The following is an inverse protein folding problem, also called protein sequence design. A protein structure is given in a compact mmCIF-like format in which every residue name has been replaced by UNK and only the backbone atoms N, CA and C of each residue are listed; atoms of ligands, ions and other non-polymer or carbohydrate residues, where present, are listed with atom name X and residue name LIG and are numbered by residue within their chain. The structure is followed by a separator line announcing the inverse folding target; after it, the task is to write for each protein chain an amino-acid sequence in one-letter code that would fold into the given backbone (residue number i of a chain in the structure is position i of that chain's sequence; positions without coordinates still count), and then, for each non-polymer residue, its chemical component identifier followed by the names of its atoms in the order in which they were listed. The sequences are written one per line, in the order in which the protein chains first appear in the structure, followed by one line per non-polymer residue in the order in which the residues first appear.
data_IF_466854755729
#
_entry.id   IF_466854755729
#
_cell.length_a   1.000
_cell.length_b   1.000
_cell.length_c   1.000
_cell.angle_alpha   90.00
_cell.angle_beta   90.00
_cell.angle_gamma   90.00
#
_symmetry.space_group_name_H-M   'P 1'
#
loop_
_entity.id
_entity.type
_entity.pdbx_description
1 polymer ?
#
# COMPACT_ATOMS: atom_id res chain seq x y z
N UNK A 1 -13.99 -52.39 42.78
CA UNK A 1 -14.72 -51.04 42.14
C UNK A 1 -13.60 -50.80 41.53
N UNK A 2 -13.62 -50.66 40.45
CA UNK A 2 -12.79 -50.47 39.26
C UNK A 2 -12.85 -48.49 39.08
N UNK A 3 -12.08 -47.47 39.03
CA UNK A 3 -12.59 -46.49 39.03
C UNK A 3 -12.45 -46.44 37.27
N UNK A 4 -12.70 -46.15 36.38
CA UNK A 4 -12.45 -45.74 35.22
C UNK A 4 -11.94 -44.45 34.70
N UNK A 5 -10.91 -43.94 34.85
CA UNK A 5 -10.64 -42.52 34.34
C UNK A 5 -11.04 -42.12 32.86
N UNK A 6 -12.03 -41.28 32.65
CA UNK A 6 -11.87 -41.19 31.42
C UNK A 6 -11.49 -40.09 30.84
N UNK A 7 -10.12 -40.17 30.27
CA UNK A 7 -9.98 -38.91 29.80
C UNK A 7 -9.75 -38.22 28.51
N UNK A 8 -10.55 -37.15 28.95
CA UNK A 8 -11.25 -36.12 27.69
C UNK A 8 -9.93 -35.86 27.08
N UNK A 9 -9.49 -35.86 25.79
CA UNK A 9 -8.24 -34.88 25.26
C UNK A 9 -8.99 -34.34 24.28
N UNK A 10 -9.31 -32.98 25.23
CA UNK A 10 -9.44 -31.96 24.45
C UNK A 10 -8.64 -31.15 23.18
N UNK A 11 -8.94 -31.89 21.85
CA UNK A 11 -8.14 -31.77 20.82
C UNK A 11 -8.36 -29.93 20.27
N UNK A 12 -7.34 -28.86 20.90
CA UNK A 12 -7.69 -27.92 20.35
C UNK A 12 -7.09 -27.95 19.05
N UNK A 13 -7.81 -27.77 18.30
CA UNK A 13 -7.73 -27.29 16.82
C UNK A 13 -7.88 -25.67 16.30
N UNK A 14 -6.10 -25.44 16.83
CA UNK A 14 -5.92 -24.08 16.43
C UNK A 14 -6.61 -23.51 15.37
N UNK A 15 -7.73 -23.16 14.92
CA UNK A 15 -7.98 -22.43 13.65
C UNK A 15 -6.99 -21.70 13.47
N UNK A 16 -6.29 -21.40 12.60
CA UNK A 16 -5.13 -20.35 11.83
C UNK A 16 -6.18 -19.87 11.21
N UNK A 17 -6.60 -18.38 11.22
CA UNK A 17 -7.37 -17.76 10.79
C UNK A 17 -7.11 -17.41 9.54
N UNK A 18 -7.90 -17.88 8.37
CA UNK A 18 -7.08 -17.79 6.90
C UNK A 18 -7.20 -16.22 6.73
N UNK A 19 -6.43 -15.78 6.39
CA UNK A 19 -5.98 -14.07 6.29
C UNK A 19 -7.25 -13.71 5.59
N UNK A 20 -7.90 -12.51 6.39
CA UNK A 20 -8.78 -11.75 5.18
C UNK A 20 -8.32 -11.28 4.20
N UNK A 21 -9.42 -11.48 3.02
CA UNK A 21 -9.31 -10.77 1.99
C UNK A 21 -8.48 -9.16 1.60
N UNK A 22 -8.39 -8.66 1.23
CA UNK A 22 -7.84 -7.30 1.14
C UNK A 22 -6.79 -6.63 0.97
N UNK A 23 -6.42 -5.35 1.07
CA UNK A 23 -5.19 -4.51 0.87
C UNK A 23 -4.23 -4.30 1.64
N UNK A 24 -2.96 -4.36 1.80
CA UNK A 24 -2.09 -4.19 2.55
C UNK A 24 -1.05 -3.30 2.36
N UNK A 25 -0.54 -2.43 3.49
CA UNK A 25 0.45 -1.40 3.06
C UNK A 25 1.11 -1.84 4.22
N UNK A 26 2.45 -1.81 4.27
CA UNK A 26 3.88 -1.84 5.64
C UNK A 26 4.85 -1.21 4.79
N UNK A 27 5.93 -0.94 5.63
CA UNK A 27 7.15 -0.89 5.44
C UNK A 27 7.85 -1.91 5.39
N UNK A 28 8.91 -1.87 4.55
CA UNK A 28 10.22 -2.97 4.11
C UNK A 28 9.88 -4.56 3.77
N UNK A 29 8.60 -4.24 4.45
CA UNK A 29 7.93 -6.14 3.34
C UNK A 29 6.35 -5.80 3.66
N UNK A 30 6.45 -7.26 2.84
CA UNK A 30 5.04 -7.57 3.13
C UNK A 30 4.26 -7.74 4.31
N UNK A 31 2.81 -7.09 4.52
CA UNK A 31 2.09 -7.16 6.23
C UNK A 31 2.59 -8.48 6.89
N UNK A 32 2.29 -9.44 6.39
CA UNK A 32 2.46 -11.13 6.84
C UNK A 32 3.88 -11.12 6.69
N UNK A 33 4.76 -10.72 6.58
CA UNK A 33 6.42 -11.03 6.16
C UNK A 33 6.80 -10.05 7.35
N UNK A 34 6.16 -10.02 8.27
CA UNK A 34 7.20 -8.61 9.24
C UNK A 34 7.17 -6.97 8.35
N UNK A 35 6.59 -6.87 7.47
CA UNK A 35 6.44 -5.79 7.37
C UNK A 35 5.92 -5.00 8.61
N UNK A 36 6.34 -3.72 8.70
CA UNK A 36 5.75 -2.92 9.92
C UNK A 36 5.00 -1.69 9.60
N UNK A 37 4.02 -1.12 10.58
CA UNK A 37 2.89 -0.24 9.81
C UNK A 37 3.40 1.21 10.32
N UNK A 38 4.62 1.12 11.70
CA UNK A 38 4.89 2.55 11.87
C UNK A 38 6.22 2.72 11.61
N UNK A 39 6.83 3.85 11.39
CA UNK A 39 8.26 3.76 10.80
C UNK A 39 8.27 5.30 11.77
N UNK A 40 9.79 5.45 12.10
CA UNK A 40 10.49 6.59 12.31
C UNK A 40 11.87 7.09 12.29
N UNK A 41 12.14 8.17 11.72
CA UNK A 41 13.07 8.14 10.96
C UNK A 41 13.92 9.35 11.78
N UNK A 42 15.33 9.45 12.33
CA UNK A 42 15.52 10.37 12.68
C UNK A 42 16.05 11.90 11.84
N UNK A 43 16.13 11.55 10.67
CA UNK A 43 16.26 12.51 9.47
C UNK A 43 17.84 13.54 9.63
N UNK A 44 18.57 12.73 9.81
CA UNK A 44 19.97 12.79 10.23
C UNK A 44 20.99 12.34 8.99
N UNK A 45 20.69 11.41 8.31
CA UNK A 45 21.39 11.55 6.96
C UNK A 45 20.82 11.50 5.72
N UNK A 46 21.52 11.34 4.41
CA UNK A 46 21.06 11.57 3.27
C UNK A 46 21.25 9.49 2.73
N UNK A 47 22.16 8.94 3.20
CA UNK A 47 22.33 7.58 2.89
C UNK A 47 21.10 6.56 3.24
N UNK A 48 20.76 5.63 2.46
CA UNK A 48 19.74 4.68 2.98
C UNK A 48 18.71 5.17 1.60
N UNK A 49 17.28 3.97 2.15
CA UNK A 49 15.81 4.34 1.79
C UNK A 49 14.64 3.68 2.19
N UNK A 50 13.96 3.95 2.57
CA UNK A 50 12.38 2.93 2.85
C UNK A 50 11.77 2.63 1.96
N UNK A 51 11.20 1.15 1.97
CA UNK A 51 10.20 0.38 1.31
C UNK A 51 9.06 0.71 1.46
N UNK A 52 8.22 1.03 0.34
CA UNK A 52 6.71 1.14 0.87
C UNK A 52 5.90 -0.08 0.13
N UNK A 53 5.71 -1.85 0.87
CA UNK A 53 4.98 -2.42 0.00
C UNK A 53 3.61 -2.35 -0.19
N UNK A 54 3.37 -2.43 -1.06
CA UNK A 54 1.88 -2.45 -1.74
C UNK A 54 1.54 -4.43 -1.69
N UNK A 55 0.54 -4.75 -0.82
CA UNK A 55 0.61 -6.49 -1.26
C UNK A 55 -0.95 -6.62 -0.74
N UNK A 56 -1.69 -7.72 -0.98
CA UNK A 56 -2.93 -8.21 -1.41
C UNK A 56 -3.05 -9.51 -0.98
N UNK A 57 -4.22 -9.75 0.14
CA UNK A 57 -4.53 -11.26 -0.34
C UNK A 57 -6.19 -11.46 -0.90
N UNK A 58 -6.04 -12.16 -2.03
CA UNK A 58 -7.16 -11.78 -2.67
C UNK A 58 -8.16 -13.18 -1.85
N UNK A 59 -9.98 -12.53 -2.10
CA UNK A 59 -10.50 -13.27 -1.64
C UNK A 59 -11.18 -13.89 -2.48
N UNK A 60 -10.79 -14.62 -3.64
CA UNK A 60 -11.38 -15.35 -4.98
C UNK A 60 -9.88 -15.66 -5.69
N UNK A 61 -10.10 -16.54 -6.43
CA UNK A 61 -9.16 -16.86 -7.23
C UNK A 61 -8.94 -16.33 -8.68
N UNK A 62 -8.13 -15.46 -9.15
CA UNK A 62 -8.32 -14.85 -10.60
C UNK A 62 -7.56 -15.30 -11.33
N UNK A 63 -8.01 -15.19 -12.76
CA UNK A 63 -7.35 -15.69 -13.78
C UNK A 63 -5.92 -14.67 -14.25
N UNK A 64 -5.46 -15.40 -15.30
CA UNK A 64 -4.65 -14.53 -15.86
C UNK A 64 -4.49 -12.94 -15.61
N UNK A 65 -3.37 -12.81 -15.10
CA UNK A 65 -3.53 -10.66 -14.52
C UNK A 65 -2.18 -10.48 -15.47
N UNK A 66 -2.49 -9.48 -16.56
CA UNK A 66 -1.50 -8.78 -16.90
C UNK A 66 -1.00 -7.36 -16.88
N UNK A 67 -1.91 -6.96 -15.47
CA UNK A 67 -1.76 -5.38 -15.01
C UNK A 67 -2.45 -5.30 -13.89
N UNK A 68 -1.94 -4.29 -13.14
CA UNK A 68 -2.32 -3.45 -11.61
C UNK A 68 -2.00 -2.27 -11.96
N UNK A 69 -3.30 -1.59 -11.48
CA UNK A 69 -3.18 -0.55 -11.33
C UNK A 69 -3.48 0.07 -9.35
N UNK A 70 -2.26 0.78 -8.79
CA UNK A 70 -2.35 0.86 -7.50
C UNK A 70 -2.78 2.91 -7.28
N UNK A 71 -3.93 2.74 -6.03
CA UNK A 71 -3.37 4.18 -5.51
C UNK A 71 -3.18 4.05 -4.25
N UNK A 72 -2.39 4.85 -3.43
CA UNK A 72 -1.92 5.42 -2.57
C UNK A 72 -2.21 6.99 -2.30
N UNK A 73 -3.01 7.03 -0.99
CA UNK A 73 -3.33 9.08 -0.65
C UNK A 73 -1.81 8.45 0.40
N UNK A 74 -1.31 10.05 0.41
CA UNK A 74 -0.63 10.48 1.56
C UNK A 74 -1.71 11.54 2.14
N UNK A 75 -1.81 12.13 3.21
CA UNK A 75 -1.83 12.87 4.14
C UNK A 75 -0.40 13.45 5.31
N UNK A 76 -0.31 14.38 5.00
CA UNK A 76 0.79 15.46 6.13
C UNK A 76 -0.21 16.33 7.25
N UNK A 77 0.58 16.01 8.55
CA UNK A 77 0.45 16.46 9.59
C UNK A 77 -0.01 17.74 9.51
N UNK A 78 1.18 18.67 8.46
CA UNK A 78 1.36 20.18 8.34
C UNK A 78 0.21 20.88 7.58
N UNK A 79 -0.09 22.26 7.61
CA UNK A 79 -0.91 22.76 6.61
C UNK A 79 -1.09 22.34 5.40
N UNK A 80 0.17 22.42 4.29
CA UNK A 80 0.39 22.45 3.65
C UNK A 80 1.65 20.49 3.06
N UNK A 81 1.84 20.23 2.31
CA UNK A 81 2.73 18.96 1.89
C UNK A 81 4.27 19.60 2.31
N UNK A 82 4.99 18.85 2.75
CA UNK A 82 6.40 19.69 2.54
C UNK A 82 6.92 19.23 1.44
N UNK A 83 8.37 19.88 1.06
CA UNK A 83 9.27 19.61 -0.01
C UNK A 83 9.95 18.21 0.25
N UNK A 84 9.67 17.55 1.55
CA UNK A 84 10.64 16.25 1.47
C UNK A 84 9.71 15.17 1.25
N UNK A 85 8.52 15.36 0.93
CA UNK A 85 6.86 14.81 0.45
C UNK A 85 6.38 14.90 -0.70
N UNK A 86 7.43 16.13 -1.50
CA UNK A 86 6.98 16.08 -3.18
C UNK A 86 7.50 15.36 -4.23
N UNK A 87 7.55 14.13 -4.49
CA UNK A 87 8.09 13.30 -5.11
C UNK A 87 7.61 13.43 -6.78
N UNK A 88 8.70 12.84 -7.51
CA UNK A 88 8.27 13.11 -9.22
C UNK A 88 7.18 14.19 -10.05
N UNK A 89 7.41 15.13 -8.90
CA UNK A 89 6.85 16.63 -9.62
C UNK A 89 8.09 17.63 -9.98
N UNK A 90 7.84 17.73 -11.24
CA UNK A 90 9.23 18.61 -11.74
C UNK A 90 9.64 19.99 -11.21
N UNK A 91 10.64 20.24 -10.81
CA UNK A 91 11.56 20.82 -9.96
C UNK A 91 11.04 21.23 -8.66
N UNK A 92 10.41 20.18 -7.95
CA UNK A 92 10.30 20.01 -6.79
C UNK A 92 11.48 19.59 -6.14
N UNK A 93 11.99 19.98 -5.18
CA UNK A 93 13.34 19.51 -4.11
C UNK A 93 13.80 17.66 -4.43
N UNK A 94 12.71 17.17 -4.09
CA UNK A 94 12.76 15.53 -4.34
C UNK A 94 12.67 14.96 -5.24
N UNK A 95 12.40 15.52 -6.50
CA UNK A 95 12.23 15.06 -7.53
C UNK A 95 12.13 13.55 -8.25
N UNK A 96 13.44 13.11 -7.71
CA UNK A 96 13.98 11.64 -8.25
C UNK A 96 14.04 11.35 -6.69
N UNK A 97 13.88 11.42 -5.86
CA UNK A 97 13.98 10.48 -4.67
C UNK A 97 12.81 9.24 -3.93
N UNK A 98 11.78 8.65 -5.04
CA UNK A 98 11.16 7.97 -5.26
C UNK A 98 11.76 7.15 -6.38
N UNK A 99 11.48 5.53 -5.98
CA UNK A 99 11.54 4.77 -7.00
C UNK A 99 10.11 4.18 -7.40
N UNK A 100 9.54 3.82 -8.25
CA UNK A 100 8.70 2.10 -8.03
C UNK A 100 9.45 0.87 -9.00
N UNK A 101 9.07 -0.10 -8.25
CA UNK A 101 9.53 -1.14 -8.77
C UNK A 101 8.14 -2.20 -8.59
N UNK A 102 8.44 -3.86 -8.86
CA UNK A 102 7.56 -4.91 -8.97
C UNK A 102 7.98 -4.99 -7.30
N UNK A 103 7.52 -5.93 -6.74
CA UNK A 103 7.71 -6.83 -5.72
C UNK A 103 9.44 -6.73 -4.82
N UNK A 104 9.97 -6.47 -5.76
CA UNK A 104 11.53 -7.08 -5.75
C UNK A 104 12.31 -6.37 -4.41
N UNK A 105 12.85 -7.77 -3.43
CA UNK A 105 13.03 -7.47 -2.06
C UNK A 105 12.22 -7.51 -1.22
N UNK A 106 11.20 -8.06 -1.58
CA UNK A 106 10.18 -8.48 -0.52
C UNK A 106 10.21 -10.22 0.02
N UNK A 107 9.71 -10.54 0.89
CA UNK A 107 9.95 -11.84 1.41
C UNK A 107 8.54 -12.38 0.92
N UNK A 108 7.34 -12.08 0.64
CA UNK A 108 5.84 -12.84 0.36
C UNK A 108 6.47 -13.11 -1.37
N UNK A 109 5.46 -13.83 -2.05
CA UNK A 109 5.03 -14.38 -3.57
C UNK A 109 5.03 -12.73 -4.00
N UNK A 110 5.75 -12.38 -5.16
CA UNK A 110 5.54 -11.71 -6.15
C UNK A 110 4.37 -11.81 -7.01
N UNK A 111 3.35 -10.67 -7.15
CA UNK A 111 1.81 -10.49 -7.75
C UNK A 111 2.51 -10.98 -9.43
N UNK A 112 3.54 -10.13 -9.71
CA UNK A 112 4.22 -10.47 -10.93
C UNK A 112 5.51 -11.63 -11.19
N UNK A 113 5.24 -12.45 -11.09
CA UNK A 113 6.43 -13.63 -11.11
C UNK A 113 7.74 -13.22 -12.01
N UNK A 114 7.19 -12.52 -12.86
CA UNK A 114 8.39 -12.50 -14.22
C UNK A 114 9.18 -10.95 -13.86
N UNK A 115 10.28 -11.22 -14.23
CA UNK A 115 11.30 -10.06 -14.01
C UNK A 115 10.97 -8.53 -14.96
N UNK A 116 10.39 -9.03 -15.89
CA UNK A 116 9.38 -7.96 -16.99
C UNK A 116 8.66 -7.30 -16.36
N UNK A 117 8.56 -6.60 -15.67
CA UNK A 117 7.49 -5.51 -14.71
C UNK A 117 7.53 -4.66 -15.42
N UNK A 118 6.47 -3.44 -16.24
CA UNK A 118 6.59 -2.53 -16.89
C UNK A 118 6.32 -1.29 -15.33
N UNK A 119 6.86 -0.47 -15.04
CA UNK A 119 6.57 0.31 -13.65
C UNK A 119 6.23 1.80 -14.50
N UNK A 120 4.80 2.08 -14.33
CA UNK A 120 4.88 3.60 -14.34
C UNK A 120 4.12 3.96 -12.99
N UNK A 121 4.32 5.73 -12.72
CA UNK A 121 3.80 6.23 -12.04
C UNK A 121 3.18 7.53 -11.81
N UNK A 122 2.55 8.40 -11.49
CA UNK A 122 2.01 9.64 -11.16
C UNK A 122 2.27 10.13 -9.27
N UNK A 123 2.58 11.38 -9.39
CA UNK A 123 2.65 11.90 -7.93
C UNK A 123 1.51 12.95 -8.20
N UNK A 124 0.69 13.43 -7.43
CA UNK A 124 -0.09 14.41 -7.60
C UNK A 124 -0.48 15.02 -6.18
N UNK A 125 0.07 16.54 -6.35
CA UNK A 125 0.07 16.83 -4.80
C UNK A 125 -1.23 17.66 -4.64
N UNK A 126 -2.07 17.56 -3.96
CA UNK A 126 -3.35 18.53 -3.49
C UNK A 126 -4.55 17.70 -4.36
N UNK A 127 -4.56 16.32 -4.31
CA UNK A 127 -5.71 15.42 -5.24
C UNK A 127 -7.09 15.82 -5.05
N UNK A 128 -7.48 16.08 -4.11
CA UNK A 128 -8.79 15.61 -3.14
C UNK A 128 -9.02 17.56 -3.06
N UNK A 129 -7.94 18.50 -3.21
CA UNK A 129 -8.58 19.73 -2.68
C UNK A 129 -8.02 20.41 -1.94
N UNK A 130 -6.87 19.41 -0.82
CA UNK A 130 -6.58 20.20 0.12
C UNK A 130 -4.56 19.94 0.20
N UNK A 131 -4.22 21.14 0.51
CA UNK A 131 -2.70 21.38 -0.48
C UNK A 131 -1.57 20.43 0.82
N UNK A 132 -2.03 19.66 1.87
CA UNK A 132 -1.34 18.71 2.72
C UNK A 132 -1.26 17.22 2.32
N UNK A 133 -2.27 17.38 1.16
CA UNK A 133 -2.32 15.94 0.79
C UNK A 133 -1.51 15.44 -0.62
N UNK A 134 -1.45 14.02 -0.95
CA UNK A 134 -0.97 13.64 -2.24
C UNK A 134 -1.39 12.35 -2.69
N UNK A 135 -1.51 12.05 -3.82
CA UNK A 135 -1.88 11.24 -4.19
C UNK A 135 -0.87 10.00 -5.48
N UNK A 136 -0.29 8.93 -5.32
CA UNK A 136 0.19 7.93 -5.97
C UNK A 136 -0.28 6.97 -6.63
N UNK A 137 -0.66 7.51 -7.69
CA UNK A 137 -0.95 6.63 -8.93
C UNK A 137 0.23 5.18 -9.70
N UNK A 138 0.08 4.34 -9.19
CA UNK A 138 1.03 3.13 -10.10
C UNK A 138 0.73 2.19 -10.84
N UNK A 139 0.93 1.80 -11.78
CA UNK A 139 0.32 0.63 -12.68
C UNK A 139 1.63 -0.67 -12.78
N UNK A 140 1.83 -1.45 -12.85
CA UNK A 140 2.40 -2.53 -12.82
C UNK A 140 1.84 -3.77 -14.31
N UNK A 141 2.78 -4.16 -15.20
CA UNK A 141 2.20 -5.08 -15.80
C UNK A 141 3.54 -5.87 -16.11
N UNK A 142 3.11 -7.17 -16.44
CA UNK A 142 3.76 -8.08 -17.69
C UNK A 142 3.15 -8.39 -18.83
N UNK A 143 3.78 -8.65 -19.93
CA UNK A 143 3.23 -9.07 -20.87
C UNK A 143 2.32 -9.86 -21.05
N UNK A 144 1.26 -10.31 -21.84
CA UNK A 144 0.08 -10.85 -21.35
C UNK A 144 0.75 -12.83 -22.15
N UNK A 145 1.64 -12.64 -22.47
CA UNK A 145 2.18 -14.16 -22.22
C UNK A 145 2.82 -14.49 -21.13
N UNK A 146 3.12 -13.83 -20.46
CA UNK A 146 3.61 -13.80 -19.13
C UNK A 146 2.30 -13.40 -17.63
N UNK A 147 1.25 -13.60 -17.84
CA UNK A 147 0.22 -13.40 -17.60
C UNK A 147 0.06 -14.69 -16.81
N UNK A 148 -0.28 -14.76 -15.04
CA UNK A 148 -0.31 -15.77 -14.00
C UNK A 148 -1.71 -15.77 -13.15
N UNK A 149 -2.65 -17.25 -13.03
CA UNK A 149 -3.20 -16.84 -12.08
C UNK A 149 -2.90 -16.57 -11.19
N UNK A 150 -3.73 -16.53 -9.80
CA UNK A 150 -3.38 -15.90 -8.53
C UNK A 150 -5.06 -16.86 -7.31
N UNK A 151 -4.28 -17.19 -6.38
CA UNK A 151 -5.30 -17.85 -5.55
C UNK A 151 -5.76 -17.13 -4.26
N UNK A 152 -6.64 -17.18 -4.08
CA UNK A 152 -7.38 -16.91 -2.59
C UNK A 152 -6.76 -17.15 -1.57
N UNK A 153 -6.36 -16.32 -0.38
CA UNK A 153 -5.93 -16.74 1.11
C UNK A 153 -4.55 -16.56 1.20
N UNK A 154 -3.83 -16.46 -0.03
CA UNK A 154 -2.04 -15.76 -0.71
C UNK A 154 -1.86 -14.07 -0.29
N UNK A 155 -1.05 -14.01 0.05
CA UNK A 155 -0.78 -12.24 0.29
C UNK A 155 0.74 -12.28 -0.67
N UNK A 156 -0.04 -11.43 -1.75
CA UNK A 156 1.17 -11.60 -2.83
C UNK A 156 1.96 -9.82 -2.86
N UNK A 157 2.75 -9.70 -2.83
CA UNK A 157 3.89 -8.29 -3.08
C UNK A 157 3.10 -7.95 -4.53
N UNK A 158 2.70 -6.68 -4.68
CA UNK A 158 2.50 -6.32 -5.91
C UNK A 158 3.29 -5.34 -6.32
N UNK A 159 3.61 -4.29 -5.54
CA UNK A 159 4.66 -2.90 -5.87
C UNK A 159 5.37 -2.74 -4.40
N UNK A 160 6.54 -2.54 -4.86
CA UNK A 160 7.82 -1.97 -3.70
C UNK A 160 8.04 -0.25 -4.15
N UNK A 161 7.88 0.56 -3.12
CA UNK A 161 7.86 2.09 -3.44
C UNK A 161 9.50 2.80 -2.99
N UNK A 162 10.18 2.68 -3.26
CA UNK A 162 11.54 3.00 -2.66
C UNK A 162 11.83 4.67 -2.25
N UNK A 163 11.77 5.37 -1.23
CA UNK A 163 11.78 6.40 -0.85
C UNK A 163 13.15 6.38 -0.31
N UNK A 164 13.98 7.25 -1.00
CA UNK A 164 15.50 7.23 -0.86
C UNK A 164 15.41 8.64 0.16
N UNK A 165 16.40 8.76 1.14
CA UNK A 165 16.68 9.54 2.12
C UNK A 165 17.14 10.85 1.59
N UNK A 166 18.15 11.04 0.13
CA UNK A 166 18.62 12.12 0.00
C UNK A 166 18.09 13.28 -0.14
N UNK A 167 18.62 14.62 0.46
CA UNK A 167 18.38 15.85 0.58
C UNK A 167 17.48 15.74 1.84
N UNK A 168 17.21 14.65 2.65
CA UNK A 168 17.09 15.15 4.37
C UNK A 168 18.17 16.30 4.95
N UNK A 169 19.58 16.09 5.03
CA UNK A 169 20.28 16.86 5.75
C UNK A 169 21.35 17.90 5.02
N UNK A 170 22.30 18.82 5.26
CA UNK A 170 23.16 19.42 4.21
C UNK A 170 22.61 20.49 3.36
N UNK A 171 23.36 21.28 2.75
CA UNK A 171 22.73 22.10 1.63
C UNK A 171 23.06 21.77 0.19
N UNK A 172 21.37 21.47 -0.58
CA UNK A 172 20.45 21.89 0.07
C UNK A 172 20.00 20.73 0.79
N UNK A 173 18.98 21.22 1.30
CA UNK A 173 18.27 19.81 2.27
C UNK A 173 16.51 20.47 1.88
N UNK A 174 15.35 19.30 1.97
CA UNK A 174 14.31 19.67 2.11
C UNK A 174 13.78 19.66 2.76
N UNK A 175 13.16 20.32 3.59
CA UNK A 175 12.25 20.41 4.77
C UNK A 175 10.75 19.61 4.92
N UNK A 176 10.78 19.17 5.99
CA UNK A 176 9.73 18.03 6.67
C UNK A 176 9.98 17.04 6.72
N UNK A 177 11.32 16.09 6.54
CA UNK A 177 11.88 14.49 7.21
C UNK A 177 10.88 14.64 8.36
N UNK A 178 10.94 15.34 9.31
CA UNK A 178 10.28 15.06 10.78
C UNK A 178 8.98 15.46 10.67
N UNK A 179 8.11 15.89 9.85
CA UNK A 179 6.45 15.80 9.65
C UNK A 179 5.88 14.42 9.63
N UNK A 180 4.91 14.41 10.82
CA UNK A 180 4.05 12.87 10.78
C UNK A 180 3.31 13.05 9.53
N UNK A 181 3.18 12.10 8.62
CA UNK A 181 2.62 11.42 7.54
C UNK A 181 1.91 10.02 7.77
N UNK A 182 0.46 10.13 6.95
CA UNK A 182 -0.35 9.12 7.04
C UNK A 182 -0.14 8.43 5.53
N UNK A 183 0.44 7.41 4.73
CA UNK A 183 -0.05 6.55 3.70
C UNK A 183 -1.49 6.02 3.81
N UNK A 184 -2.14 5.67 3.19
CA UNK A 184 -3.24 4.55 2.65
C UNK A 184 -3.00 4.24 1.60
N UNK A 185 -3.67 2.97 1.38
CA UNK A 185 -3.42 2.05 0.66
C UNK A 185 -5.39 1.58 -0.32
N UNK A 186 -5.66 2.54 -1.22
CA UNK A 186 -6.89 2.94 -1.22
C UNK A 186 -7.50 2.09 -2.28
N UNK A 187 -6.93 1.76 -3.43
CA UNK A 187 -7.59 0.48 -4.62
C UNK A 187 -6.46 0.16 -4.90
N UNK A 188 -6.56 -1.59 -5.39
CA UNK A 188 -5.81 -2.01 -6.40
C UNK A 188 -6.60 -2.30 -7.88
N UNK A 189 -6.52 -2.32 -8.86
CA UNK A 189 -7.75 -2.79 -10.52
C UNK A 189 -6.76 -3.59 -10.63
N UNK A 190 -6.79 -4.79 -11.24
CA UNK A 190 -6.34 -5.92 -11.62
C UNK A 190 -7.14 -6.33 -13.65
N UNK A 191 -6.34 -6.32 -14.51
CA UNK A 191 -7.06 -6.44 -15.54
C UNK A 191 -5.89 -7.87 -16.15
N UNK A 192 -7.06 -8.42 -17.24
CA UNK A 192 -6.50 -9.79 -17.90
C UNK A 192 -5.37 -9.03 -19.36
N UNK A 193 -5.30 -10.03 -20.05
CA UNK A 193 -4.54 -9.69 -21.24
C UNK A 193 -5.61 -9.21 -22.36
N UNK A 194 -7.22 -9.32 -21.86
CA UNK A 194 -7.82 -9.20 -23.26
C UNK A 194 -8.58 -7.74 -22.19
N UNK A 195 -7.76 -6.86 -21.57
CA UNK A 195 -8.01 -5.76 -21.46
C UNK A 195 -9.40 -5.81 -19.95
N UNK A 196 -9.91 -6.71 -19.73
CA UNK A 196 -11.34 -6.92 -19.28
C UNK A 196 -10.62 -6.93 -17.60
N UNK A 197 -11.69 -6.04 -17.03
CA UNK A 197 -11.47 -5.62 -15.61
C UNK A 197 -11.45 -6.86 -14.74
N UNK A 198 -10.63 -7.21 -13.94
CA UNK A 198 -11.01 -8.75 -13.54
C UNK A 198 -11.83 -8.27 -12.06
N UNK A 199 -11.31 -7.17 -11.58
CA UNK A 199 -11.89 -6.81 -10.56
C UNK A 199 -10.88 -5.37 -9.89
N UNK A 200 -11.85 -4.84 -8.74
CA UNK A 200 -11.15 -3.47 -8.03
C UNK A 200 -11.42 -3.86 -6.58
N UNK A 201 -10.31 -3.57 -5.63
CA UNK A 201 -10.41 -4.11 -4.58
C UNK A 201 -10.49 -2.52 -3.90
N UNK A 202 -11.20 -2.23 -3.21
CA UNK A 202 -10.90 -0.83 -2.72
C UNK A 202 -10.80 -1.20 -0.65
N UNK A 203 -10.38 -0.11 -1.05
CA UNK A 203 -9.56 -0.27 0.53
C UNK A 203 -10.00 -1.09 1.93
N UNK A 204 -10.17 -2.12 1.45
CA UNK A 204 -10.59 -3.44 2.59
C UNK A 204 -9.29 -3.95 2.79
N UNK A 205 -8.80 -3.30 4.29
CA UNK A 205 -7.58 -4.21 4.65
C UNK A 205 -8.06 -5.89 5.14
N UNK A 206 -6.73 -6.39 4.65
CA UNK A 206 -7.45 -7.82 5.27
C UNK A 206 -7.50 -7.83 6.70
N UNK A 207 -6.84 -7.48 7.61
CA UNK A 207 -6.83 -7.21 8.89
C UNK A 207 -7.41 -5.65 9.33
N UNK A 208 -8.28 -5.42 10.21
CA UNK A 208 -8.69 -3.81 10.42
C UNK A 208 -7.39 -3.10 10.21
N UNK A 209 -6.92 -1.79 9.89
CA UNK A 209 -6.03 -0.91 9.71
C UNK A 209 -5.10 -1.50 9.27
N UNK A 210 -4.76 -2.44 8.38
CA UNK A 210 -3.62 -3.03 7.68
C UNK A 210 -3.29 -2.63 6.33
N UNK A 211 -4.25 -1.61 5.78
CA UNK A 211 -4.10 -1.05 4.51
C UNK A 211 -3.43 0.96 4.58
N UNK A 212 -3.07 1.26 5.76
CA UNK A 212 -2.59 1.84 5.74
C UNK A 212 -1.13 2.05 6.55
N UNK A 213 -0.27 2.76 6.75
CA UNK A 213 1.30 2.88 7.08
C UNK A 213 1.63 4.71 7.75
N UNK A 214 2.18 4.49 9.38
CA UNK A 214 2.90 5.85 9.18
C UNK A 214 3.84 6.31 8.96
N UNK A 215 4.61 7.89 8.80
CA UNK A 215 5.77 8.29 8.92
C UNK A 215 5.74 9.29 10.08
N UNK A 216 6.53 9.17 11.01
CA UNK A 216 6.83 9.93 12.55
C UNK A 216 5.45 10.04 13.39
N UNK A 217 4.78 9.17 13.29
CA UNK A 217 3.85 8.38 13.99
C UNK A 217 2.54 9.32 13.29
N UNK A 218 2.47 9.23 11.92
CA UNK A 218 1.49 9.94 11.39
C UNK A 218 0.62 10.97 11.60
N UNK A 219 -0.04 11.41 10.59
CA UNK A 219 -0.83 12.22 10.39
C UNK A 219 -2.36 12.72 11.64
N UNK A 220 -1.61 12.86 12.86
CA UNK A 220 -2.38 12.43 13.84
C UNK A 220 -2.91 10.89 14.25
N UNK A 221 -4.03 11.10 15.68
CA UNK A 221 -4.25 9.55 15.77
C UNK A 221 -4.94 8.53 14.89
N UNK A 222 -5.78 9.67 13.29
CA UNK A 222 -7.04 9.12 12.80
C UNK A 222 -6.11 9.08 10.94
N UNK A 223 -5.02 7.89 11.20
CA UNK A 223 -4.36 7.52 9.96
C UNK A 223 -5.48 7.30 9.02
N UNK A 224 -7.00 6.15 9.49
CA UNK A 224 -7.90 5.93 8.47
C UNK A 224 -8.64 7.39 8.02
N UNK A 225 -8.59 8.24 8.73
CA UNK A 225 -9.64 9.42 8.02
C UNK A 225 -9.05 9.95 7.11
N UNK A 226 -7.45 9.93 6.98
CA UNK A 226 -6.61 9.96 5.80
C UNK A 226 -7.30 9.53 3.94
N UNK A 227 -8.16 8.70 4.55
CA UNK A 227 -9.14 7.89 3.92
C UNK A 227 -9.74 9.00 2.79
N UNK A 228 -9.83 9.39 1.53
CA UNK A 228 -11.41 10.41 1.28
C UNK A 228 -11.78 9.58 0.95
N UNK A 229 -12.52 8.37 1.36
CA UNK A 229 -13.70 7.86 1.23
C UNK A 229 -14.99 8.34 1.45
N UNK A 230 -15.08 10.05 0.68
CA UNK A 230 -15.99 10.54 0.86
C UNK A 230 -17.78 9.13 0.41
N UNK A 231 -17.98 8.67 1.88
CA UNK A 231 -18.88 8.04 1.81
C UNK A 231 -20.05 8.62 1.46
N UNK A 232 -20.25 8.37 -0.19
CA UNK A 232 -21.34 9.46 -0.86
C UNK A 232 -22.37 8.30 -0.41
N UNK A 233 -23.23 8.67 0.70
CA UNK A 233 -24.42 8.32 0.91
C UNK A 233 -25.32 8.18 -0.12
N UNK A 234 -25.92 6.79 -0.01
CA UNK A 234 -26.90 6.61 -1.19
C UNK A 234 -28.31 8.13 -1.32
N UNK A 235 -27.77 8.44 -0.39
CA UNK A 235 -28.92 9.93 -0.51
C UNK A 235 -27.96 10.90 -1.45
N UNK A 236 -26.96 11.63 -0.99
CA UNK A 236 -26.18 11.98 -2.13
C UNK A 236 -25.39 11.55 -4.13
N UNK A 237 -26.05 9.87 -3.94
CA UNK A 237 -26.01 9.51 -5.41
C UNK A 237 -27.27 9.95 -5.63
N UNK A 238 -28.43 9.76 -4.76
CA UNK A 238 -29.88 9.78 -5.34
C UNK A 238 -30.04 11.54 -5.90
N UNK A 239 -29.29 12.53 -4.81
CA UNK A 239 -29.39 14.06 -5.34
C UNK A 239 -29.05 14.57 -6.82
N UNK A 240 -27.57 13.68 -7.29
CA UNK A 240 -27.15 13.90 -8.51
C UNK A 240 -28.12 13.21 -9.62
N UNK A 241 -29.04 13.01 -9.55
CA UNK A 241 -30.18 12.36 -10.45
C UNK A 241 -31.78 12.91 -10.62
N UNK A 242 -31.79 13.86 -9.93
CA UNK A 242 -33.05 14.76 -9.71
C UNK A 242 -32.81 16.15 -10.32
#
# INVERSE_FOLDING_TARGET
MKQAFLSCALLLAAATAAPAAGLNLAWNNCAGDAGVQNIAFACDTNTGSRGLVCSIVLGRDIPDVAQSELVVDLVSASATLPDWWRFLTAGSCRQVSLSLSGHEGTNCPGFFAQSAVTNNGAYQVGKHGLPNEARLLSIHGVLAADAVAHFAGQEYGIARWTIMNTKTVGAPSCAGCQTPVCLVFNSARFTTPADTPVGTLLAAAANPGSNFVTWQGGAGTNCPEATPTRNTTWGSVKSLYR
#
